data_IF_663859769515
#
_entry.id   IF_663859769515
#
_cell.length_a   1.000
_cell.length_b   1.000
_cell.length_c   1.000
_cell.angle_alpha   90.00
_cell.angle_beta   90.00
_cell.angle_gamma   90.00
#
_symmetry.space_group_name_H-M   'P 1'
#
loop_
_entity.id
_entity.type
_entity.pdbx_description
1 polymer ?
#
# COMPACT_ATOMS: atom_id res chain seq x y z
N UNK A 1 -21.13 40.82 -27.96
CA UNK A 1 -20.36 39.47 -28.49
C UNK A 1 -18.72 39.28 -27.57
N UNK A 2 -18.18 40.47 -27.13
CA UNK A 2 -17.09 40.66 -26.49
C UNK A 2 -17.43 40.36 -25.20
N UNK A 3 -18.72 41.06 -24.35
CA UNK A 3 -18.88 40.50 -22.88
C UNK A 3 -18.93 39.53 -22.86
N UNK A 4 -19.61 38.60 -23.39
CA UNK A 4 -20.19 37.28 -23.50
C UNK A 4 -18.90 36.21 -23.47
N UNK A 5 -17.72 36.88 -24.53
CA UNK A 5 -16.85 35.82 -24.63
C UNK A 5 -16.03 36.21 -22.95
N UNK A 6 -16.44 37.60 -22.52
CA UNK A 6 -15.41 37.71 -21.36
C UNK A 6 -16.01 37.22 -19.96
N UNK A 7 -17.85 37.53 -20.14
CA UNK A 7 -18.90 35.95 -18.92
C UNK A 7 -18.13 34.20 -18.70
N UNK A 8 -17.70 33.96 -20.15
CA UNK A 8 -17.85 32.77 -20.38
C UNK A 8 -16.63 32.27 -20.33
N UNK A 9 -15.28 32.99 -20.58
CA UNK A 9 -14.25 32.99 -20.24
C UNK A 9 -14.29 32.72 -18.44
N UNK A 10 -14.60 34.26 -18.05
CA UNK A 10 -14.25 34.27 -16.23
C UNK A 10 -15.10 33.13 -16.04
N UNK A 11 -16.31 32.98 -16.18
CA UNK A 11 -17.05 31.57 -15.58
C UNK A 11 -16.04 30.07 -15.51
N UNK A 12 -15.45 30.04 -17.13
CA UNK A 12 -15.09 28.90 -17.08
C UNK A 12 -13.28 29.23 -16.40
N UNK A 13 -12.84 30.15 -16.15
CA UNK A 13 -11.59 29.89 -15.54
C UNK A 13 -12.00 29.83 -13.55
N UNK A 14 -12.87 30.36 -13.45
CA UNK A 14 -13.49 30.03 -12.09
C UNK A 14 -13.37 28.79 -11.29
N UNK A 15 -14.38 27.79 -12.46
CA UNK A 15 -14.72 26.24 -12.58
C UNK A 15 -13.25 25.33 -12.30
N UNK A 16 -12.47 26.13 -13.43
CA UNK A 16 -10.87 25.43 -13.50
C UNK A 16 -9.83 25.51 -12.18
N UNK A 17 -10.54 27.20 -11.92
CA UNK A 17 -9.38 26.89 -10.39
C UNK A 17 -10.17 26.38 -9.36
N UNK A 18 -11.52 26.51 -9.09
CA UNK A 18 -12.22 25.42 -8.26
C UNK A 18 -12.09 24.03 -8.05
N UNK A 19 -12.13 23.46 -9.20
CA UNK A 19 -11.83 22.30 -9.77
C UNK A 19 -10.25 21.86 -8.99
N UNK A 20 -9.16 22.50 -9.73
CA UNK A 20 -8.03 22.35 -9.24
C UNK A 20 -7.69 22.59 -8.31
N UNK A 21 -8.03 23.34 -7.11
CA UNK A 21 -8.36 23.73 -6.10
C UNK A 21 -8.60 22.48 -5.05
N UNK A 22 -9.99 21.96 -5.60
CA UNK A 22 -10.14 20.39 -4.89
C UNK A 22 -8.93 19.41 -4.93
N UNK A 23 -8.97 19.33 -6.27
CA UNK A 23 -7.38 18.42 -7.16
C UNK A 23 -6.58 17.89 -5.81
N UNK A 24 -5.59 19.84 -5.45
CA UNK A 24 -5.03 19.51 -4.11
C UNK A 24 -5.24 19.31 -3.37
N UNK A 25 -6.46 19.43 -3.08
CA UNK A 25 -7.01 18.88 -0.98
C UNK A 25 -7.25 17.62 -1.68
N UNK A 26 -7.61 17.12 -2.33
CA UNK A 26 -7.82 15.66 -1.89
C UNK A 26 -6.36 15.20 -2.42
N UNK A 27 -5.01 15.49 -3.13
CA UNK A 27 -3.97 14.98 -2.61
C UNK A 27 -3.32 15.40 -1.93
N UNK A 28 -3.56 16.52 -0.94
CA UNK A 28 -2.56 16.41 0.44
C UNK A 28 -3.29 15.38 1.37
N UNK A 29 -4.68 15.44 1.20
CA UNK A 29 -5.22 14.10 2.14
C UNK A 29 -4.84 12.88 1.93
N UNK A 30 -4.71 12.84 1.06
CA UNK A 30 -4.22 11.15 0.16
C UNK A 30 -2.57 11.11 0.88
N UNK A 31 -1.60 12.00 0.58
CA UNK A 31 -0.46 12.12 1.15
C UNK A 31 -0.23 12.19 2.37
N UNK A 32 -1.08 12.62 3.46
CA UNK A 32 -1.24 12.26 4.85
C UNK A 32 -1.49 11.10 5.09
N UNK A 33 -2.53 10.69 4.86
CA UNK A 33 -2.84 9.00 5.02
C UNK A 33 -2.06 7.98 4.43
N UNK A 34 -1.09 8.38 3.21
CA UNK A 34 0.25 7.50 2.85
C UNK A 34 1.13 7.46 3.67
N UNK A 35 2.04 8.64 4.38
CA UNK A 35 2.55 8.87 5.64
C UNK A 35 1.96 8.37 7.01
N UNK A 36 0.99 8.32 7.21
CA UNK A 36 0.57 7.19 8.18
C UNK A 36 0.21 5.98 7.72
N UNK A 37 -0.26 5.78 7.13
CA UNK A 37 0.45 4.03 6.78
C UNK A 37 1.63 3.67 6.55
N UNK A 38 2.76 4.92 5.99
CA UNK A 38 4.01 4.24 6.41
C UNK A 38 4.57 4.02 7.41
N UNK A 39 4.35 5.29 9.03
CA UNK A 39 4.75 5.26 10.16
C UNK A 39 3.79 3.67 10.69
N UNK A 40 2.92 3.55 10.70
CA UNK A 40 2.37 2.49 11.10
C UNK A 40 3.07 1.16 10.81
N UNK A 41 3.18 0.81 9.13
CA UNK A 41 4.31 0.09 8.93
C UNK A 41 5.48 -0.31 9.62
N UNK A 42 6.10 0.90 9.29
CA UNK A 42 7.33 1.03 10.35
C UNK A 42 7.13 0.68 11.42
N UNK A 43 6.17 0.79 12.53
CA UNK A 43 6.23 0.88 13.88
C UNK A 43 5.61 -0.88 13.92
N UNK A 44 5.15 -1.33 13.38
CA UNK A 44 4.64 -2.67 12.93
C UNK A 44 5.90 -3.59 12.56
N UNK A 45 7.00 -3.09 11.60
CA UNK A 45 8.03 -3.83 11.50
C UNK A 45 9.04 -3.97 12.50
N UNK A 46 9.54 -2.65 13.34
CA UNK A 46 10.48 -2.55 14.28
C UNK A 46 10.02 -3.04 15.77
N UNK A 47 8.59 -3.44 15.83
CA UNK A 47 7.96 -4.08 17.18
C UNK A 47 7.90 -5.48 16.33
N UNK A 48 7.86 -6.00 15.17
CA UNK A 48 8.45 -7.44 14.97
C UNK A 48 9.87 -8.11 15.45
N UNK A 49 10.64 -7.35 14.95
CA UNK A 49 12.56 -7.24 15.40
C UNK A 49 12.71 -7.53 16.49
N UNK A 50 11.54 -7.00 17.48
CA UNK A 50 11.81 -7.59 19.26
C UNK A 50 11.74 -9.26 19.48
N UNK A 51 10.47 -9.51 18.40
CA UNK A 51 10.16 -10.78 18.57
C UNK A 51 10.72 -12.00 17.11
N UNK A 52 11.77 -12.13 17.34
CA UNK A 52 12.57 -12.68 16.29
C UNK A 52 12.14 -14.17 15.78
N UNK A 53 11.36 -14.54 16.64
CA UNK A 53 11.24 -16.15 17.12
C UNK A 53 10.14 -16.48 16.29
N UNK A 54 8.89 -15.35 16.48
CA UNK A 54 7.28 -16.25 16.20
C UNK A 54 6.90 -15.88 14.86
N UNK A 55 7.66 -15.73 13.58
CA UNK A 55 6.96 -15.82 11.98
C UNK A 55 7.71 -16.08 10.91
N UNK A 56 7.58 -17.17 10.06
CA UNK A 56 8.43 -17.71 9.15
C UNK A 56 8.65 -16.79 8.26
N UNK A 57 10.01 -16.32 8.33
CA UNK A 57 10.78 -15.49 6.83
C UNK A 57 10.16 -15.72 5.37
N UNK A 58 8.80 -16.69 4.65
CA UNK A 58 8.26 -17.00 3.70
C UNK A 58 7.39 -16.16 3.15
N UNK A 59 6.88 -15.14 3.99
CA UNK A 59 5.46 -14.19 3.47
C UNK A 59 5.88 -12.68 4.05
N UNK A 60 7.26 -12.33 3.87
CA UNK A 60 7.25 -10.66 4.24
C UNK A 60 6.60 -9.89 4.12
N UNK A 61 6.35 -10.21 2.38
CA UNK A 61 5.75 -9.26 1.54
C UNK A 61 4.09 -9.38 1.88
N UNK A 62 3.53 -9.85 2.33
CA UNK A 62 2.49 -10.38 2.65
C UNK A 62 1.72 -10.44 4.21
N UNK A 63 3.12 -9.94 5.18
CA UNK A 63 2.84 -9.31 6.43
C UNK A 63 2.35 -8.00 6.75
N UNK A 64 1.26 -7.89 7.49
CA UNK A 64 0.29 -6.47 7.76
C UNK A 64 1.36 -5.16 7.64
N UNK A 65 2.40 -5.37 8.11
CA UNK A 65 3.80 -4.72 7.81
C UNK A 65 3.94 -4.07 6.61
N UNK A 66 4.33 -5.79 6.20
CA UNK A 66 4.67 -5.10 4.42
C UNK A 66 3.91 -4.44 3.60
N UNK A 67 2.63 -4.53 3.70
CA UNK A 67 1.37 -3.77 3.11
C UNK A 67 0.87 -2.55 3.49
N UNK A 68 1.44 -2.39 5.13
CA UNK A 68 1.15 -0.89 4.95
C UNK A 68 2.39 -0.05 4.50
N UNK A 69 3.36 -0.79 4.76
CA UNK A 69 4.92 0.49 3.90
C UNK A 69 4.70 -0.01 2.70
N UNK A 70 4.49 -0.56 2.01
CA UNK A 70 4.09 -0.82 0.33
C UNK A 70 3.01 0.21 -0.27
N UNK A 71 2.02 -0.20 0.24
CA UNK A 71 0.83 0.69 -0.06
C UNK A 71 1.14 2.19 0.26
N UNK A 72 1.71 2.26 1.54
CA UNK A 72 2.16 3.87 2.34
C UNK A 72 3.06 4.24 0.79
N UNK A 73 4.04 3.70 0.67
CA UNK A 73 5.16 4.36 -0.36
C UNK A 73 4.75 4.43 -1.40
N UNK A 74 3.58 3.80 -2.31
CA UNK A 74 2.89 4.21 -3.50
C UNK A 74 1.63 4.97 -3.50
N UNK A 75 1.29 5.21 -2.18
CA UNK A 75 0.38 6.39 -1.86
C UNK A 75 1.12 7.44 -2.39
N UNK A 76 2.26 7.81 -1.50
CA UNK A 76 3.27 8.72 -1.88
C UNK A 76 3.79 9.17 -2.75
N UNK A 77 4.17 8.53 -4.09
CA UNK A 77 5.04 8.53 -4.71
C UNK A 77 3.78 9.00 -5.68
N UNK A 78 2.68 8.18 -5.85
CA UNK A 78 1.72 8.72 -6.77
C UNK A 78 0.77 9.85 -6.67
N UNK A 79 0.90 10.46 -5.18
CA UNK A 79 0.52 12.13 -4.69
C UNK A 79 1.59 12.46 -4.81
N UNK A 80 3.09 12.35 -4.81
CA UNK A 80 3.69 13.78 -5.06
C UNK A 80 4.06 13.71 -6.65
N UNK A 81 4.03 12.96 -7.57
CA UNK A 81 3.74 13.15 -8.73
C UNK A 81 2.98 13.65 -9.56
N UNK A 82 1.43 13.75 -9.01
CA UNK A 82 0.22 14.24 -9.07
C UNK A 82 0.29 15.72 -8.79
N UNK A 83 0.68 16.03 -7.33
CA UNK A 83 1.37 17.53 -6.90
C UNK A 83 2.12 18.33 -7.90
N UNK A 84 3.27 17.69 -8.31
CA UNK A 84 4.02 18.10 -9.21
C UNK A 84 3.44 17.94 -10.93
N UNK A 85 2.63 17.10 -11.01
CA UNK A 85 2.18 17.86 -12.45
C UNK A 85 0.84 18.55 -12.31
N UNK A 86 0.25 18.96 -11.28
CA UNK A 86 -0.26 20.05 -11.39
C UNK A 86 0.24 21.49 -11.46
N UNK A 87 1.53 21.36 -10.90
CA UNK A 87 2.42 22.47 -10.62
C UNK A 87 3.14 22.77 -11.65
N UNK A 88 3.64 21.63 -12.09
CA UNK A 88 4.45 22.03 -12.86
C UNK A 88 4.35 22.12 -14.94
N UNK A 89 3.23 22.40 -14.83
CA UNK A 89 2.01 22.42 -16.32
C UNK A 89 3.34 21.13 -17.28
N UNK A 90 3.48 20.14 -16.80
CA UNK A 90 4.09 18.87 -17.81
C UNK A 90 3.25 18.17 -18.35
N UNK A 91 2.79 18.24 -19.36
CA UNK A 91 1.38 17.53 -20.39
C UNK A 91 1.96 15.92 -19.76
N UNK A 92 3.49 15.67 -20.15
CA UNK A 92 3.60 14.32 -20.23
C UNK A 92 3.70 13.95 -18.60
N UNK A 93 3.86 14.60 -17.65
CA UNK A 93 3.56 14.15 -16.17
C UNK A 93 2.70 14.16 -15.88
N UNK A 94 1.42 14.80 -16.04
CA UNK A 94 0.11 14.21 -16.05
C UNK A 94 -0.84 13.36 -16.79
N UNK A 95 -0.31 13.12 -17.70
CA UNK A 95 -0.46 11.75 -18.32
C UNK A 95 0.15 10.55 -17.03
N UNK A 96 1.28 10.72 -17.14
CA UNK A 96 1.68 9.23 -16.33
C UNK A 96 1.20 9.28 -15.31
N UNK A 97 0.44 9.96 -14.58
CA UNK A 97 -0.22 10.37 -13.04
C UNK A 97 -1.67 9.82 -12.96
N UNK A 98 -2.20 10.02 -14.94
CA UNK A 98 -3.15 9.54 -15.39
C UNK A 98 -3.65 7.89 -15.54
N UNK A 99 -2.42 7.55 -16.12
CA UNK A 99 -1.59 6.23 -16.16
C UNK A 99 -2.03 5.20 -15.33
N UNK A 100 -1.03 6.07 -14.09
CA UNK A 100 -1.03 5.25 -12.38
C UNK A 100 -2.34 4.89 -11.74
N UNK A 101 -3.42 6.20 -11.74
CA UNK A 101 -4.17 6.49 -11.44
C UNK A 101 -5.91 5.12 -12.17
N UNK A 102 -5.31 4.69 -13.54
CA UNK A 102 -5.64 4.02 -14.18
C UNK A 102 -5.76 2.67 -13.82
N UNK A 103 -4.36 3.08 -13.65
CA UNK A 103 -4.04 1.09 -13.47
C UNK A 103 -4.12 0.90 -12.31
N UNK A 104 -4.34 1.48 -11.26
CA UNK A 104 -5.12 1.06 -9.67
C UNK A 104 -6.16 0.59 -9.91
N UNK A 105 -7.11 1.71 -10.47
CA UNK A 105 -8.70 1.75 -10.66
C UNK A 105 -9.16 0.31 -11.70
N UNK A 106 -7.98 -0.36 -12.35
CA UNK A 106 -7.99 -1.95 -13.27
C UNK A 106 -8.31 -2.96 -11.96
N UNK A 107 -6.62 -2.59 -11.48
CA UNK A 107 -6.30 -3.83 -10.25
C UNK A 107 -7.20 -3.50 -9.38
N UNK A 108 -7.97 -2.35 -8.73
CA UNK A 108 -8.84 -2.25 -7.63
C UNK A 108 -10.62 -3.31 -8.62
N UNK A 109 -10.33 -2.90 -9.40
CA UNK A 109 -11.68 -3.56 -10.30
C UNK A 109 -11.78 -4.94 -10.32
N UNK A 110 -10.56 -6.12 -10.49
CA UNK A 110 -10.54 -7.28 -11.21
C UNK A 110 -10.37 -8.00 -9.58
N UNK A 111 -9.69 -7.10 -8.44
CA UNK A 111 -9.55 -7.55 -7.04
C UNK A 111 -11.03 -7.78 -6.62
N UNK A 112 -11.93 -6.58 -6.53
CA UNK A 112 -13.04 -6.54 -6.34
C UNK A 112 -13.91 -7.26 -6.88
N UNK A 113 -13.86 -7.70 -8.34
CA UNK A 113 -14.68 -8.90 -8.95
C UNK A 113 -14.34 -10.06 -8.80
N UNK A 114 -13.05 -10.52 -8.55
CA UNK A 114 -12.57 -11.54 -7.38
C UNK A 114 -13.07 -12.08 -5.95
N UNK A 115 -13.07 -11.38 -5.60
CA UNK A 115 -13.47 -11.31 -4.26
C UNK A 115 -14.47 -11.40 -3.63
N UNK A 116 -15.85 -11.12 -5.05
CA UNK A 116 -17.20 -11.77 -5.02
C UNK A 116 -17.36 -12.58 -5.66
N UNK A 117 -16.60 -13.36 -6.86
CA UNK A 117 -16.85 -14.05 -7.77
C UNK A 117 -16.54 -15.60 -6.57
N UNK A 118 -15.25 -15.34 -6.10
CA UNK A 118 -14.73 -16.71 -5.24
C UNK A 118 -15.05 -16.96 -4.02
N UNK A 119 -16.29 -16.39 -3.56
CA UNK A 119 -16.55 -15.93 -2.55
C UNK A 119 -16.63 -17.74 -1.21
N UNK A 120 -17.23 -18.32 -2.74
CA UNK A 120 -17.51 -19.93 -2.09
C UNK A 120 -16.22 -20.68 -2.13
N UNK A 121 -15.48 -20.27 -3.22
CA UNK A 121 -14.16 -21.59 -3.17
C UNK A 121 -13.28 -20.59 -2.10
N UNK A 122 -13.14 -19.73 -1.76
CA UNK A 122 -12.40 -19.11 -0.67
C UNK A 122 -12.52 -19.60 0.64
N UNK A 123 -14.11 -19.87 0.58
CA UNK A 123 -14.75 -20.60 1.93
C UNK A 123 -13.80 -21.90 1.80
N UNK A 124 -14.28 -22.74 0.61
CA UNK A 124 -13.62 -23.74 1.26
C UNK A 124 -12.08 -24.03 0.46
N UNK A 125 -11.31 -23.73 0.36
CA UNK A 125 -9.71 -23.07 0.68
C UNK A 125 -9.52 -22.50 2.25
N UNK A 126 -10.05 -21.62 2.32
CA UNK A 126 -9.59 -21.17 4.17
C UNK A 126 -10.54 -22.48 4.84
N UNK A 127 -11.39 -23.38 4.89
CA UNK A 127 -11.54 -24.44 5.63
C UNK A 127 -10.54 -25.56 5.50
N UNK A 128 -9.94 -25.85 4.30
CA UNK A 128 -8.58 -26.80 3.77
C UNK A 128 -7.53 -25.74 4.70
N UNK A 129 -7.16 -25.32 4.65
CA UNK A 129 -5.92 -24.62 5.65
C UNK A 129 -5.90 -25.27 6.70
N UNK A 130 -7.31 -24.88 7.20
CA UNK A 130 -7.49 -24.72 8.54
C UNK A 130 -6.88 -26.38 9.20
N UNK A 131 -7.55 -27.09 8.36
CA UNK A 131 -7.42 -28.62 8.20
C UNK A 131 -5.65 -28.91 8.63
N UNK A 132 -5.06 -28.26 7.41
CA UNK A 132 -3.94 -28.38 7.36
C UNK A 132 -3.27 -27.67 8.58
N UNK A 133 -3.32 -26.51 8.93
CA UNK A 133 -2.78 -26.24 10.18
C UNK A 133 -3.36 -26.52 11.35
N UNK A 134 -4.43 -27.10 11.86
CA UNK A 134 -4.90 -28.17 13.00
C UNK A 134 -3.58 -28.91 13.29
N UNK A 135 -3.05 -29.71 11.85
CA UNK A 135 -2.23 -30.76 11.66
C UNK A 135 -0.93 -30.79 11.75
N UNK A 136 -0.93 -29.65 11.37
CA UNK A 136 0.83 -29.15 11.43
C UNK A 136 1.22 -28.79 12.99
N UNK A 137 0.59 -27.85 13.71
CA UNK A 137 0.31 -27.01 14.92
C UNK A 137 0.02 -28.51 15.65
N UNK A 138 -0.56 -29.63 15.24
CA UNK A 138 -0.02 -31.24 16.46
C UNK A 138 1.17 -31.40 16.39
N UNK A 139 2.03 -31.01 15.26
CA UNK A 139 3.55 -31.92 15.56
C UNK A 139 4.41 -31.15 16.15
N UNK A 140 4.48 -29.74 16.66
CA UNK A 140 5.54 -29.30 17.05
C UNK A 140 5.47 -29.30 19.08
N UNK A 141 6.54 -30.34 19.08
CA UNK A 141 6.86 -30.32 20.99
C UNK A 141 8.38 -30.93 20.85
N UNK A 142 8.79 -30.91 19.83
CA UNK A 142 10.85 -31.03 19.90
C UNK A 142 11.50 -30.29 19.68
N UNK A 143 11.42 -29.13 18.13
CA UNK A 143 12.02 -28.70 17.94
C UNK A 143 11.04 -27.44 17.17
N UNK A 144 11.71 -26.07 17.86
CA UNK A 144 11.12 -24.89 17.98
C UNK A 144 10.71 -24.52 16.39
N UNK A 145 10.02 -24.86 16.22
CA UNK A 145 9.45 -24.07 14.44
C UNK A 145 7.78 -23.93 14.85
N UNK A 146 7.85 -22.58 15.00
CA UNK A 146 6.53 -22.25 15.36
C UNK A 146 5.15 -22.40 16.49
N UNK A 147 4.30 -21.26 17.05
CA UNK A 147 3.74 -21.41 17.92
C UNK A 147 2.48 -21.33 17.33
N UNK A 148 2.06 -22.06 16.66
CA UNK A 148 0.98 -22.29 16.18
C UNK A 148 -0.04 -22.23 17.07
N UNK A 149 0.41 -23.45 18.19
CA UNK A 149 -0.47 -23.13 19.05
C UNK A 149 -0.84 -22.23 20.01
N UNK A 150 0.06 -21.05 20.02
CA UNK A 150 -0.80 -19.87 20.77
C UNK A 150 -1.93 -19.31 20.15
N UNK A 151 -1.44 -19.19 18.64
CA UNK A 151 -2.34 -18.76 17.57
C UNK A 151 -3.70 -19.64 17.64
N UNK A 152 -3.91 -21.05 17.75
CA UNK A 152 -4.89 -21.67 18.03
C UNK A 152 -5.83 -21.19 19.23
N UNK A 153 -4.71 -21.42 20.08
CA UNK A 153 -5.32 -20.84 21.38
C UNK A 153 -6.18 -19.15 21.64
N UNK A 154 -5.68 -18.47 20.98
CA UNK A 154 -5.75 -16.99 20.58
C UNK A 154 -7.25 -17.37 19.88
N UNK A 155 -7.12 -17.99 18.77
CA UNK A 155 -8.35 -18.12 18.21
C UNK A 155 -9.70 -18.30 18.30
N UNK A 156 -9.43 -19.80 19.31
CA UNK A 156 -10.53 -20.33 19.87
C UNK A 156 -10.68 -19.42 21.11
N UNK A 157 -10.45 -19.11 22.01
CA UNK A 157 -10.94 -17.78 22.98
C UNK A 157 -11.80 -16.90 22.28
N UNK A 158 -11.47 -16.09 21.39
CA UNK A 158 -11.49 -15.20 20.64
C UNK A 158 -12.92 -15.68 20.10
N UNK A 159 -12.97 -16.66 19.90
CA UNK A 159 -13.99 -16.96 18.62
C UNK A 159 -15.00 -17.93 19.41
N UNK A 160 -14.58 -18.46 20.68
CA UNK A 160 -15.51 -19.65 21.56
C UNK A 160 -15.86 -20.71 20.80
N UNK A 161 -14.55 -20.69 20.06
CA UNK A 161 -14.98 -22.65 19.01
C UNK A 161 -14.17 -23.42 19.58
N UNK A 162 -14.59 -24.99 18.95
CA UNK A 162 -13.16 -25.78 18.84
C UNK A 162 -13.22 -26.94 17.96
N UNK A 163 -11.60 -27.01 17.30
CA UNK A 163 -11.47 -27.75 16.62
C UNK A 163 -11.99 -26.70 14.94
N UNK A 164 -11.67 -27.35 13.70
CA UNK A 164 -12.44 -27.06 13.22
C UNK A 164 -13.76 -26.79 12.45
N UNK A 165 -13.92 -28.28 12.12
CA UNK A 165 -15.65 -28.61 12.44
C UNK A 165 -15.83 -28.65 13.61
N UNK A 166 -15.32 -29.53 14.56
CA UNK A 166 -15.86 -30.24 16.07
C UNK A 166 -14.33 -30.16 16.89
N UNK A 167 -14.52 -30.13 18.36
CA UNK A 167 -13.87 -30.46 18.73
C UNK A 167 -13.01 -31.90 18.61
N UNK A 168 -13.87 -33.03 18.01
CA UNK A 168 -13.11 -34.31 17.41
C UNK A 168 -11.96 -34.01 16.57
N UNK A 169 -11.53 -32.96 15.22
CA UNK A 169 -10.57 -32.90 14.74
C UNK A 169 -9.43 -32.48 15.92
N UNK A 170 -9.23 -32.75 16.93
CA UNK A 170 -8.05 -32.91 17.67
C UNK A 170 -7.93 -34.14 18.04
N UNK A 171 -8.86 -35.42 18.15
CA UNK A 171 -8.37 -36.77 18.55
C UNK A 171 -8.15 -36.97 17.32
N UNK A 172 -7.91 -37.05 16.07
CA UNK A 172 -6.82 -37.07 14.83
C UNK A 172 -5.67 -36.59 14.72
N UNK A 173 -5.50 -35.32 15.22
CA UNK A 173 -4.41 -34.65 15.35
C UNK A 173 -3.34 -35.37 15.86
N UNK A 174 -2.14 -35.22 15.10
CA UNK A 174 -1.05 -36.13 15.83
C UNK A 174 -0.32 -35.71 17.07
N UNK A 175 -0.98 -34.59 17.63
CA UNK A 175 -1.02 -34.29 18.89
C UNK A 175 -0.68 -34.96 19.96
N UNK A 176 -1.34 -35.65 20.16
CA UNK A 176 -1.99 -36.46 21.31
C UNK A 176 -2.33 -37.98 20.09
N UNK A 177 -1.64 -38.68 19.80
CA UNK A 177 -2.27 -39.66 19.45
C UNK A 177 -2.76 -41.27 20.22
N UNK A 178 -4.23 -41.34 20.01
CA UNK A 178 -4.83 -42.71 20.59
C UNK A 178 -5.29 -41.82 22.20
N UNK A 179 -5.54 -40.41 22.02
CA UNK A 179 -6.06 -39.75 22.90
C UNK A 179 -7.15 -39.20 23.14
N UNK A 180 -8.16 -39.02 23.65
CA UNK A 180 -8.96 -38.13 23.03
C UNK A 180 -9.13 -37.09 23.77
N UNK A 181 -7.85 -36.23 23.41
CA UNK A 181 -7.78 -34.25 24.32
C UNK A 181 -7.89 -33.63 23.47
N UNK A 182 -8.05 -32.17 24.00
CA UNK A 182 -8.43 -31.05 22.95
C UNK A 182 -6.87 -30.05 24.33
N UNK A 183 -6.73 -28.99 23.51
CA UNK A 183 -6.30 -27.53 24.02
C UNK A 183 -7.01 -27.40 25.12
N UNK A 184 -6.43 -26.56 26.33
CA UNK A 184 -7.45 -26.00 27.60
C UNK A 184 -8.32 -24.71 27.03
N UNK A 185 -7.99 -24.60 25.78
CA UNK A 185 -8.28 -23.11 24.78
C UNK A 185 -9.63 -23.41 24.35
N UNK A 186 -10.12 -24.72 24.13
CA UNK A 186 -11.44 -25.20 23.82
C UNK A 186 -12.57 -25.18 24.71
N UNK A 187 -11.75 -25.37 26.34
CA UNK A 187 -12.90 -24.98 27.20
C UNK A 187 -14.06 -23.77 27.27
N UNK A 188 -15.07 -23.99 27.72
CA UNK A 188 -16.26 -22.93 27.60
C UNK A 188 -15.84 -22.20 29.54
N UNK A 189 -15.34 -21.16 29.90
CA UNK A 189 -15.48 -20.96 30.80
C UNK A 189 -16.42 -20.44 31.96
N UNK A 190 -18.06 -20.88 31.05
CA UNK A 190 -19.37 -20.85 31.49
C UNK A 190 -19.65 -21.70 32.62
N UNK A 191 -18.75 -23.12 32.27
CA UNK A 191 -18.96 -23.91 33.23
C UNK A 191 -17.33 -24.03 34.76
N UNK A 192 -17.22 -23.00 34.34
CA UNK A 192 -15.85 -23.27 36.02
C UNK A 192 -16.03 -21.81 36.50
N UNK A 193 -15.89 -21.89 37.76
CA UNK A 193 -16.22 -21.17 39.40
C UNK A 193 -15.06 -20.53 39.23
N UNK A 194 -13.92 -20.36 39.29
CA UNK A 194 -12.99 -19.55 39.02
C UNK A 194 -11.74 -20.45 38.09
N UNK A 195 -10.83 -19.19 37.83
CA UNK A 195 -9.99 -19.42 36.40
C UNK A 195 -9.03 -20.92 36.24
N UNK A 196 -8.35 -20.94 37.67
CA UNK A 196 -7.75 -22.00 38.36
C UNK A 196 -8.41 -22.99 38.56
N UNK A 197 -9.77 -23.27 38.10
CA UNK A 197 -10.00 -24.36 38.03
C UNK A 197 -10.49 -25.39 36.66
N UNK A 198 -9.53 -24.46 35.62
CA UNK A 198 -9.28 -24.17 33.74
C UNK A 198 -8.94 -25.26 33.73
N UNK A 199 -7.79 -25.86 34.12
CA UNK A 199 -6.11 -26.09 33.84
C UNK A 199 -6.36 -27.53 33.59
N UNK A 200 -5.92 -28.48 32.66
CA UNK A 200 -6.20 -29.76 32.02
C UNK A 200 -7.78 -29.94 31.51
N UNK A 201 -8.54 -29.15 31.88
CA UNK A 201 -10.13 -29.18 31.42
C UNK A 201 -10.14 -30.14 30.06
N UNK A 202 -8.76 -29.74 28.81
CA UNK A 202 -9.21 -30.57 27.89
C UNK A 202 -9.05 -31.65 27.72
N UNK A 203 -8.29 -32.57 29.04
CA UNK A 203 -8.20 -33.54 29.22
C UNK A 203 -9.27 -34.45 30.10
N UNK A 204 -10.31 -33.96 30.25
CA UNK A 204 -11.51 -34.54 31.30
C UNK A 204 -12.27 -34.87 29.93
N UNK A 205 -12.65 -36.33 30.02
CA UNK A 205 -13.34 -36.91 29.00
C UNK A 205 -15.10 -36.41 29.32
N UNK A 206 -15.17 -34.94 29.03
CA UNK A 206 -16.74 -33.99 29.31
C UNK A 206 -16.91 -33.36 28.15
N UNK A 207 -17.83 -33.93 27.05
CA UNK A 207 -17.78 -32.58 25.99
C UNK A 207 -18.40 -31.48 26.21
N UNK A 208 -19.88 -31.49 27.29
CA UNK A 208 -20.42 -30.52 27.89
C UNK A 208 -19.50 -29.42 28.60
N UNK A 209 -18.15 -29.14 28.67
CA UNK A 209 -17.54 -28.05 29.25
C UNK A 209 -16.91 -27.32 28.31
N UNK A 210 -16.74 -28.25 26.97
CA UNK A 210 -15.76 -27.59 25.52
C UNK A 210 -17.30 -26.60 25.03
N UNK A 211 -16.78 -25.71 23.62
CA UNK A 211 -17.28 -25.05 22.67
C UNK A 211 -17.42 -26.08 21.96
N UNK A 212 -18.89 -26.28 21.86
CA UNK A 212 -19.46 -26.73 20.78
C UNK A 212 -19.53 -26.65 19.14
N UNK A 213 -19.22 -25.39 19.08
CA UNK A 213 -19.05 -24.67 17.65
C UNK A 213 -18.06 -24.95 17.04
N UNK A 214 -17.80 -25.64 15.96
CA UNK A 214 -16.45 -25.47 15.37
C UNK A 214 -15.77 -24.15 14.50
N UNK A 215 -14.23 -23.75 14.67
CA UNK A 215 -14.17 -22.21 14.25
C UNK A 215 -14.34 -22.10 12.98
N UNK A 216 -14.26 -23.15 12.00
CA UNK A 216 -14.42 -22.83 10.74
C UNK A 216 -16.07 -21.72 10.27
N UNK A 217 -16.95 -22.16 10.82
CA UNK A 217 -18.53 -21.35 10.81
C UNK A 217 -17.99 -20.24 10.87
N UNK A 218 -17.71 -20.25 12.43
CA UNK A 218 -17.71 -18.60 13.14
C UNK A 218 -16.86 -17.79 12.47
N UNK A 219 -15.48 -18.50 12.24
CA UNK A 219 -14.11 -17.41 11.61
C UNK A 219 -14.68 -17.42 10.20
N UNK A 220 -15.34 -17.95 9.47
CA UNK A 220 -15.86 -17.33 7.78
C UNK A 220 -16.70 -16.40 8.19
N UNK A 221 -17.86 -16.70 9.05
CA UNK A 221 -18.54 -15.40 8.70
C UNK A 221 -18.08 -14.22 9.47
N UNK A 222 -17.34 -14.27 10.60
CA UNK A 222 -16.56 -13.21 11.09
C UNK A 222 -16.11 -12.72 9.72
N UNK A 223 -15.07 -13.16 8.87
CA UNK A 223 -14.20 -12.83 7.93
C UNK A 223 -14.94 -12.07 6.77
N UNK A 224 -16.31 -12.54 6.33
CA UNK A 224 -17.13 -12.52 5.59
C UNK A 224 -18.22 -11.16 5.75
N UNK A 225 -18.57 -10.40 7.15
CA UNK A 225 -18.73 -9.25 7.93
C UNK A 225 -17.47 -8.79 7.33
N UNK A 226 -16.28 -8.67 8.02
CA UNK A 226 -14.64 -7.98 7.37
C UNK A 226 -14.66 -7.51 5.86
N UNK A 227 -14.74 -8.46 5.21
CA UNK A 227 -14.19 -8.31 4.05
C UNK A 227 -15.77 -7.68 3.40
N UNK A 228 -16.84 -7.64 3.73
CA UNK A 228 -17.83 -7.12 3.38
C UNK A 228 -17.65 -5.27 3.87
N UNK A 229 -17.21 -4.77 5.02
CA UNK A 229 -16.52 -3.83 4.98
C UNK A 229 -16.15 -3.31 4.37
N UNK A 230 -14.38 -4.14 3.85
CA UNK A 230 -13.49 -3.69 3.44
C UNK A 230 -13.46 -3.59 1.56
N UNK A 231 -14.67 -4.12 1.18
CA UNK A 231 -16.00 -3.90 -0.02
C UNK A 231 -16.42 -2.86 -0.29
N UNK A 232 -17.04 -2.22 0.82
CA UNK A 232 -17.62 -0.75 0.63
C UNK A 232 -16.65 0.54 0.69
N UNK A 233 -15.61 0.24 1.51
CA UNK A 233 -14.48 0.75 1.34
C UNK A 233 -13.66 1.25 0.01
N UNK A 234 -13.27 -0.04 -0.46
CA UNK A 234 -13.12 -0.01 -1.64
C UNK A 234 -13.86 0.45 -2.87
N UNK A 235 -15.20 0.45 -2.59
CA UNK A 235 -16.07 0.84 -3.84
C UNK A 235 -16.12 2.52 -3.61
N UNK A 236 -15.64 3.04 -2.03
CA UNK A 236 -16.03 4.43 -1.69
C UNK A 236 -14.45 5.07 -2.86
N UNK A 237 -13.31 4.49 -2.57
CA UNK A 237 -12.23 4.74 -2.92
C UNK A 237 -12.13 5.05 -4.70
N UNK A 238 -12.30 3.48 -5.38
CA UNK A 238 -12.95 3.91 -6.39
C UNK A 238 -13.75 4.89 -7.27
N UNK A 239 -14.54 5.48 -6.33
CA UNK A 239 -15.78 6.48 -6.68
C UNK A 239 -14.64 7.93 -7.08
N UNK A 240 -13.48 8.01 -5.91
CA UNK A 240 -12.90 8.91 -5.43
C UNK A 240 -11.67 8.99 -6.25
N UNK A 241 -11.19 7.88 -7.10
CA UNK A 241 -9.92 7.91 -7.85
C UNK A 241 -10.46 8.23 -9.88
N UNK A 242 -12.11 7.58 -9.83
CA UNK A 242 -12.81 8.43 -10.67
C UNK A 242 -13.05 9.84 -11.32
N UNK A 243 -13.21 10.28 -10.29
CA UNK A 243 -13.84 11.77 -9.62
C UNK A 243 -12.51 12.28 -9.75
N UNK A 244 -10.87 11.86 -9.26
CA UNK A 244 -9.96 12.34 -9.48
C UNK A 244 -9.47 12.19 -11.24
N UNK A 245 -9.63 11.37 -11.69
CA UNK A 245 -9.31 10.85 -12.66
C UNK A 245 -10.02 11.73 -13.88
N UNK A 246 -11.29 12.20 -14.00
CA UNK A 246 -12.10 13.10 -14.57
C UNK A 246 -11.45 14.33 -14.51
N UNK A 247 -11.23 15.11 -13.19
CA UNK A 247 -10.75 16.46 -13.00
C UNK A 247 -9.41 16.47 -13.51
N UNK A 248 -8.64 15.67 -13.59
CA UNK A 248 -6.81 15.22 -13.93
C UNK A 248 -7.13 15.50 -15.65
N UNK A 249 -8.18 14.93 -16.37
CA UNK A 249 -8.39 14.82 -17.53
C UNK A 249 -9.07 16.08 -18.34
N UNK A 250 -9.84 16.78 -17.47
CA UNK A 250 -10.71 18.35 -17.88
C UNK A 250 -8.92 19.19 -17.95
N UNK A 251 -8.06 18.78 -16.69
CA UNK A 251 -6.83 19.91 -16.74
C UNK A 251 -6.33 19.81 -17.81
N UNK A 252 -6.15 18.59 -18.27
CA UNK A 252 -4.98 18.01 -19.43
C UNK A 252 -5.74 18.40 -20.90
N UNK A 253 -7.10 18.88 -20.38
CA UNK A 253 -7.84 19.73 -22.01
C UNK A 253 -7.85 20.77 -22.00
N UNK A 254 -7.65 21.45 -21.03
CA UNK A 254 -7.93 23.40 -20.35
C UNK A 254 -6.85 23.92 -21.09
N UNK A 255 -7.44 25.00 -22.06
CA UNK A 255 -6.60 25.98 -22.38
C UNK A 255 -5.87 26.63 -21.60
N UNK A 256 -6.08 27.48 -20.49
CA UNK A 256 -5.55 27.36 -19.06
C UNK A 256 -4.42 26.73 -18.96
N UNK A 257 -4.33 24.94 -18.98
CA UNK A 257 -2.98 24.25 -18.88
C UNK A 257 -1.94 24.34 -20.21
N UNK A 258 -2.65 24.52 -20.80
CA UNK A 258 -1.64 24.81 -22.13
C UNK A 258 -0.50 26.02 -21.85
N UNK A 259 -1.19 27.25 -21.91
CA UNK A 259 -1.00 28.73 -21.52
C UNK A 259 -0.06 28.56 -20.40
N UNK A 260 -0.09 27.72 -19.51
CA UNK A 260 0.94 27.73 -18.30
C UNK A 260 2.46 26.61 -18.82
N UNK A 261 1.64 25.93 -19.56
CA UNK A 261 2.91 24.91 -20.19
C UNK A 261 3.75 25.58 -20.91
N UNK A 262 3.24 26.25 -21.88
CA UNK A 262 3.79 27.39 -22.65
C UNK A 262 4.78 28.16 -22.49
N UNK A 263 3.92 28.78 -21.49
CA UNK A 263 4.61 30.09 -20.68
C UNK A 263 6.00 29.52 -19.89
N UNK A 264 5.88 28.02 -19.32
CA UNK A 264 6.88 27.30 -18.94
C UNK A 264 8.43 27.13 -19.41
N UNK A 265 7.52 26.69 -20.66
CA UNK A 265 8.87 26.47 -21.90
C UNK A 265 9.81 27.78 -22.28
N UNK A 266 8.85 28.85 -22.52
CA UNK A 266 9.63 30.22 -22.88
C UNK A 266 10.14 30.69 -21.77
N UNK A 267 10.12 30.50 -20.39
CA UNK A 267 11.21 31.01 -19.46
C UNK A 267 11.92 30.29 -19.36
N UNK A 268 12.20 28.88 -19.10
CA UNK A 268 12.87 28.11 -19.72
C UNK A 268 14.22 28.27 -21.04
N UNK A 269 13.58 28.29 -21.53
CA UNK A 269 14.41 29.12 -23.14
C UNK A 269 14.87 30.26 -22.72
N UNK A 270 14.65 31.86 -22.31
CA UNK A 270 15.33 32.60 -21.58
C UNK A 270 16.06 32.01 -20.79
N UNK A 271 15.94 31.14 -19.50
CA UNK A 271 16.43 30.77 -18.69
C UNK A 271 18.43 30.74 -19.34
N UNK A 272 18.09 29.66 -20.23
CA UNK A 272 19.18 28.82 -20.74
C UNK A 272 19.86 29.70 -21.64
N UNK A 273 19.18 30.77 -22.02
CA UNK A 273 20.03 32.09 -23.52
C UNK A 273 20.83 32.87 -22.12
N UNK A 274 20.46 33.51 -20.83
CA UNK A 274 21.47 34.22 -20.04
C UNK A 274 22.54 33.46 -19.88
N UNK A 275 22.13 32.05 -19.30
CA UNK A 275 23.12 31.13 -18.87
C UNK A 275 24.13 31.19 -20.24
N UNK A 276 23.96 31.11 -21.36
CA UNK A 276 24.95 30.83 -22.65
C UNK A 276 25.40 32.39 -22.76
N UNK A 277 24.59 33.61 -22.63
CA UNK A 277 25.23 35.24 -22.68
C UNK A 277 26.43 35.05 -21.38
N UNK A 278 26.23 34.56 -19.89
CA UNK A 278 27.12 34.89 -19.11
C UNK A 278 28.39 33.80 -19.50
N UNK A 279 28.24 32.31 -20.24
CA UNK A 279 29.13 32.12 -20.41
C UNK A 279 30.12 32.31 -21.13
N UNK A 280 29.45 32.78 -22.15
CA UNK A 280 30.05 33.52 -23.51
C UNK A 280 31.19 35.36 -23.24
N UNK A 281 30.05 35.60 -21.65
CA UNK A 281 30.87 36.94 -21.21
C UNK A 281 32.32 36.60 -20.17
N UNK A 282 32.41 35.38 -20.04
CA UNK A 282 33.08 34.56 -19.00
C UNK A 282 34.46 34.55 -20.10
N UNK A 283 34.25 33.76 -21.17
CA UNK A 283 35.15 33.64 -21.86
C UNK A 283 35.81 34.53 -22.56
N UNK A 284 34.98 35.56 -23.09
CA UNK A 284 35.79 36.76 -23.19
C UNK A 284 36.84 37.66 -22.13
N UNK A 285 36.04 37.39 -21.02
CA UNK A 285 37.07 37.68 -20.10
C UNK A 285 38.47 36.73 -19.54
N UNK A 286 38.34 35.27 -19.74
CA UNK A 286 39.66 34.91 -19.72
C UNK A 286 40.68 34.61 -21.05
N UNK A 287 40.88 35.65 -22.51
CA UNK A 287 41.88 35.76 -22.88
C UNK A 287 41.76 37.19 -22.24
N UNK A 288 43.26 36.79 -21.37
CA UNK A 288 44.82 37.44 -21.60
C UNK A 288 45.65 37.11 -21.97
N UNK A 289 46.40 36.96 -23.02
CA UNK A 289 47.44 36.33 -23.17
C UNK A 289 47.93 35.19 -23.66
N UNK A 290 47.30 34.20 -24.44
CA UNK A 290 47.61 32.98 -25.27
C UNK A 290 48.36 33.51 -26.99
N UNK A 291 48.08 34.75 -27.33
CA UNK A 291 48.66 35.04 -28.27
C UNK A 291 50.17 35.63 -28.59
N UNK A 292 51.01 35.35 -28.23
CA UNK A 292 52.12 35.78 -28.30
C UNK A 292 53.58 34.16 -28.98
N UNK A 293 54.17 34.01 -30.17
CA UNK A 293 54.57 33.13 -30.35
C UNK A 293 54.36 32.06 -31.19
N UNK A 294 55.12 31.94 -32.86
CA UNK A 294 55.77 32.06 -32.87
C UNK A 294 56.05 32.76 -34.59
N UNK A 295 56.36 34.44 -35.30
CA UNK A 295 57.39 34.14 -35.81
C UNK A 295 58.66 33.91 -35.86
N UNK A 296 59.13 32.59 -36.23
CA UNK A 296 60.43 32.35 -36.70
C UNK A 296 60.93 33.09 -38.28
N UNK A 297 61.74 34.55 -38.13
CA UNK A 297 62.21 34.57 -38.87
C UNK A 297 63.86 34.18 -38.95
N UNK A 298 64.16 33.92 -39.95
CA UNK A 298 65.70 33.00 -40.21
C UNK A 298 66.32 34.41 -40.28
N UNK A 299 67.47 34.49 -39.92
CA UNK A 299 68.31 35.40 -40.02
C UNK A 299 69.55 35.36 -40.83
N UNK A 300 69.91 35.73 -42.17
CA UNK A 300 70.51 35.42 -43.17
C UNK A 300 71.25 37.05 -42.87
N UNK A 301 72.71 36.82 -42.88
CA UNK A 301 73.69 37.92 -42.92
C UNK A 301 74.65 38.33 -41.53
N UNK A 302 75.89 37.73 -41.65
CA UNK A 302 77.10 37.99 -41.01
C UNK A 302 77.49 38.88 -40.17
N UNK A 303 78.39 38.25 -39.33
CA UNK A 303 79.70 39.47 -39.03
C UNK A 303 80.77 37.58 -38.35
N UNK A 304 81.85 37.84 -38.88
CA UNK A 304 83.34 37.02 -38.54
C UNK A 304 83.32 35.72 -38.23
#
# INVERSE_FOLDING_TARGET
MFSRMVELATSTLSKYFSKRRAFFVTLTIFTTMGIYSLAVGVWLYLKRTDFYELTPTSFSAFSTAGLCCSTGVAVCIICTVGWIAATAYNRRLLLTYIGFVVLLAVIQSITGALGLSYKEAAREHVRTDLFQNINRSALVTSQGVFDLTASWDKLQKSLKCCGVNNSSDWHYAQRWPSQEFVPDSCCNPKHFVDVTSMGNCGKIANSTILYQQGCFEVFADWLYHHVAVMNWISLTLLIVEISSLIIAVFMANSEAFFEGSSGKSRDEYHRCLVELNEMDARDLRMQPNDRIGDARQDPLDNIL
#
